data_IF_225772237955
#
_entry.id   IF_225772237955
#
_cell.length_a   1.000
_cell.length_b   1.000
_cell.length_c   1.000
_cell.angle_alpha   90.00
_cell.angle_beta   90.00
_cell.angle_gamma   90.00
#
_symmetry.space_group_name_H-M   'P 1'
#
loop_
_entity.id
_entity.type
_entity.pdbx_description
1 polymer ?
#
# COMPACT_ATOMS: atom_id res chain seq x y z
N UNK A 1 -3.74 7.55 -14.35
CA UNK A 1 -3.44 5.97 -14.00
C UNK A 1 -3.84 4.77 -12.61
N UNK A 2 -4.60 3.88 -13.48
CA UNK A 2 -4.62 2.99 -12.31
C UNK A 2 -4.17 1.58 -12.32
N UNK A 3 -3.71 1.05 -11.39
CA UNK A 3 -2.87 0.03 -11.51
C UNK A 3 -3.61 -0.52 -10.15
N UNK A 4 -3.89 -2.12 -10.45
CA UNK A 4 -4.23 -3.47 -9.14
C UNK A 4 -3.47 -4.31 -8.94
N UNK A 5 -3.48 -4.52 -7.17
CA UNK A 5 -2.48 -5.97 -6.88
C UNK A 5 -3.70 -7.02 -7.31
N UNK A 6 -3.12 -8.38 -7.71
CA UNK A 6 -3.89 -9.27 -6.82
C UNK A 6 -4.60 -9.07 -5.88
N UNK A 7 -5.68 -9.95 -6.12
CA UNK A 7 -6.58 -10.53 -4.50
C UNK A 7 -5.60 -11.34 -4.36
N UNK A 8 -5.81 -11.03 -2.36
CA UNK A 8 -5.04 -12.71 -1.53
C UNK A 8 -6.08 -12.73 -0.55
N UNK A 9 -6.25 -13.69 -0.10
CA UNK A 9 -7.10 -14.27 1.05
C UNK A 9 -6.19 -14.15 2.20
N UNK A 10 -6.24 -13.58 3.56
CA UNK A 10 -5.48 -13.92 4.50
C UNK A 10 -6.80 -14.32 5.43
N UNK A 11 -5.68 -15.86 6.44
CA UNK A 11 -6.59 -15.76 7.24
C UNK A 11 -6.82 -15.59 8.55
N UNK A 12 -7.24 -13.70 8.62
CA UNK A 12 -7.47 -13.38 9.61
C UNK A 12 -8.78 -12.29 9.34
N UNK A 13 -9.31 -12.03 10.36
CA UNK A 13 -10.54 -10.86 10.67
C UNK A 13 -10.11 -9.89 9.91
N UNK A 14 -11.18 -9.33 9.18
CA UNK A 14 -11.33 -8.03 8.61
C UNK A 14 -10.64 -6.87 9.92
N UNK A 15 -11.08 -7.13 10.93
CA UNK A 15 -10.99 -6.18 12.15
C UNK A 15 -9.20 -6.25 12.22
N UNK A 16 -8.88 -7.46 12.42
CA UNK A 16 -7.40 -7.61 12.50
C UNK A 16 -6.78 -6.51 11.74
N UNK A 17 -6.85 -6.93 10.74
CA UNK A 17 -6.25 -6.44 9.26
C UNK A 17 -6.36 -5.21 9.07
N UNK A 18 -7.33 -4.72 9.01
CA UNK A 18 -7.53 -2.97 9.19
C UNK A 18 -6.65 -2.15 10.31
N UNK A 19 -6.91 -2.96 11.41
CA UNK A 19 -6.08 -2.49 12.95
C UNK A 19 -4.54 -2.61 12.56
N UNK A 20 -3.95 -3.90 11.56
CA UNK A 20 -2.53 -4.23 11.43
C UNK A 20 -1.91 -2.50 10.02
N UNK A 21 -2.93 -2.94 9.32
CA UNK A 21 -2.77 -1.39 8.30
C UNK A 21 -3.07 0.05 8.72
N UNK A 22 -3.77 0.07 9.86
CA UNK A 22 -3.82 1.70 10.59
C UNK A 22 -2.40 2.06 11.10
N UNK A 23 -1.76 1.46 11.39
CA UNK A 23 -0.44 1.59 12.13
C UNK A 23 0.49 1.51 10.74
N UNK A 24 0.82 2.86 10.46
CA UNK A 24 1.88 3.16 9.36
C UNK A 24 3.76 2.03 9.36
N UNK A 25 3.92 2.32 10.54
CA UNK A 25 4.91 1.40 10.76
C UNK A 25 4.98 -0.30 10.31
N UNK A 26 3.51 -0.81 10.24
CA UNK A 26 3.37 -2.24 9.96
C UNK A 26 3.60 -3.12 8.67
N UNK A 27 3.65 -1.34 7.82
CA UNK A 27 4.06 -1.29 6.25
C UNK A 27 5.62 -2.12 6.44
N UNK A 28 6.46 -1.66 7.49
CA UNK A 28 7.74 -2.37 7.10
C UNK A 28 7.22 -4.23 6.94
N UNK A 29 6.69 -4.98 7.51
CA UNK A 29 6.49 -5.73 7.55
C UNK A 29 6.07 -6.34 5.96
N UNK A 30 5.44 -5.97 5.29
CA UNK A 30 5.08 -5.63 4.01
C UNK A 30 6.08 -5.55 2.62
N UNK A 31 6.97 -4.94 3.35
CA UNK A 31 7.73 -4.49 2.59
C UNK A 31 9.24 -5.54 1.49
N UNK A 32 9.51 -5.34 -0.15
CA UNK A 32 9.76 -6.43 -0.78
C UNK A 32 11.90 -6.34 -0.23
N UNK A 33 11.92 -7.29 -0.57
CA UNK A 33 13.23 -7.70 0.05
C UNK A 33 14.47 -6.62 -0.87
N UNK A 34 14.09 -6.11 -1.86
CA UNK A 34 14.74 -4.92 -2.64
C UNK A 34 14.43 -3.97 -2.15
N UNK A 35 14.72 -3.59 -0.73
CA UNK A 35 13.82 -2.28 0.26
C UNK A 35 15.16 -1.85 0.21
N UNK A 36 15.30 -0.36 0.26
CA UNK A 36 17.11 0.20 0.15
C UNK A 36 16.85 0.60 1.88
N UNK A 37 15.65 1.63 2.20
CA UNK A 37 15.17 2.20 2.74
C UNK A 37 13.44 2.37 3.75
N UNK A 38 13.39 2.35 4.35
CA UNK A 38 12.00 2.20 5.38
C UNK A 38 11.86 3.25 6.61
N UNK A 39 11.53 4.37 6.89
CA UNK A 39 11.51 5.01 7.53
C UNK A 39 10.54 5.70 8.30
N UNK A 40 9.46 5.49 9.43
CA UNK A 40 8.54 6.18 9.77
C UNK A 40 8.89 7.67 10.41
N UNK A 41 8.10 8.37 9.66
CA UNK A 41 8.23 9.67 10.25
C UNK A 41 7.61 10.67 11.42
N UNK A 42 6.31 9.62 11.29
CA UNK A 42 5.15 10.26 12.47
C UNK A 42 4.48 9.40 12.25
N UNK A 43 3.42 9.07 12.89
CA UNK A 43 2.02 7.94 13.22
C UNK A 43 1.17 7.75 12.02
N UNK A 44 1.56 8.66 10.99
CA UNK A 44 0.79 8.55 10.49
C UNK A 44 1.23 8.60 8.71
N UNK A 45 2.59 8.60 8.42
CA UNK A 45 4.01 8.89 7.51
C UNK A 45 4.87 7.77 7.68
N UNK A 46 5.37 7.26 6.39
CA UNK A 46 6.34 6.85 6.28
C UNK A 46 7.43 7.05 4.85
N UNK A 47 8.58 7.16 4.97
CA UNK A 47 9.09 7.13 3.63
C UNK A 47 9.41 5.54 3.18
N UNK A 48 9.58 5.47 2.09
CA UNK A 48 10.12 4.05 1.73
C UNK A 48 11.12 4.19 0.20
N UNK A 49 11.95 3.74 -0.03
CA UNK A 49 12.74 3.41 -0.97
C UNK A 49 12.93 2.37 -1.61
N UNK A 50 13.12 1.86 -2.82
CA UNK A 50 13.28 0.72 -3.83
C UNK A 50 14.79 1.13 -4.10
N UNK A 51 15.57 -0.28 -4.55
CA UNK A 51 16.74 -0.11 -5.38
C UNK A 51 16.17 0.00 -6.95
N UNK A 52 17.07 1.60 -7.11
CA UNK A 52 16.72 2.02 -8.93
C UNK A 52 15.37 2.94 -8.38
N UNK A 53 14.45 3.31 -7.44
CA UNK A 53 13.63 4.20 -7.44
C UNK A 53 13.67 5.16 -6.53
N UNK A 54 13.36 6.18 -6.85
CA UNK A 54 13.59 7.26 -6.08
C UNK A 54 12.30 7.34 -4.50
N UNK A 55 12.66 7.42 -3.78
CA UNK A 55 12.29 7.63 -2.08
C UNK A 55 10.86 8.32 -2.34
N UNK A 56 9.48 7.33 -2.00
CA UNK A 56 8.21 7.93 -1.90
C UNK A 56 7.74 7.94 -0.54
N UNK A 57 7.20 9.39 0.00
CA UNK A 57 6.20 9.41 1.16
C UNK A 57 5.15 9.01 0.92
N UNK A 58 4.42 8.18 2.05
CA UNK A 58 3.03 7.98 2.34
C UNK A 58 2.38 8.60 3.13
N UNK A 59 1.32 9.14 3.01
CA UNK A 59 0.73 9.83 4.52
C UNK A 59 -0.88 8.97 4.35
N UNK A 60 -1.47 8.65 5.59
CA UNK A 60 -2.81 8.14 6.04
C UNK A 60 -3.02 9.15 4.98
N UNK A 61 -4.60 9.26 4.53
CA UNK A 61 -5.46 10.02 4.46
C UNK A 61 -7.03 9.94 4.87
N UNK A 62 -7.01 8.77 4.84
CA UNK A 62 -8.52 8.09 5.01
C UNK A 62 -8.29 6.72 5.83
N UNK A 63 -9.08 6.33 6.68
CA UNK A 63 -9.15 5.21 7.06
C UNK A 63 -10.75 4.91 7.70
N UNK A 64 -11.22 4.02 6.87
CA UNK A 64 -13.28 3.59 6.96
C UNK A 64 -12.67 2.34 7.97
N UNK A 65 -13.11 1.82 9.17
CA UNK A 65 -13.48 0.87 9.87
C UNK A 65 -13.74 -0.61 8.81
N UNK A 66 -12.86 -1.67 8.93
CA UNK A 66 -13.00 -2.66 8.38
C UNK A 66 -13.31 -2.78 6.79
N UNK A 67 -13.02 -2.07 6.31
CA UNK A 67 -13.51 -1.50 4.69
C UNK A 67 -12.04 -0.82 4.00
N UNK A 68 -11.62 -0.22 4.22
CA UNK A 68 -10.04 0.57 3.31
C UNK A 68 -9.42 1.20 4.71
N UNK A 69 -8.42 1.58 4.38
CA UNK A 69 -7.01 2.38 4.30
C UNK A 69 -6.68 2.87 3.22
N UNK A 70 -6.10 4.34 2.78
CA UNK A 70 -6.16 5.07 2.10
C UNK A 70 -4.85 6.03 2.71
N UNK A 71 -3.55 5.39 2.20
CA UNK A 71 -2.25 6.01 1.74
C UNK A 71 -2.30 7.19 0.44
N UNK A 72 -1.60 8.11 0.71
CA UNK A 72 -1.45 9.17 -0.63
C UNK A 72 -0.21 9.81 -0.51
N UNK A 73 0.44 10.71 -1.53
CA UNK A 73 1.34 11.73 -1.81
C UNK A 73 1.72 12.34 -0.41
N UNK A 74 2.74 12.57 -0.44
CA UNK A 74 3.10 13.68 1.06
C UNK A 74 2.91 14.97 0.23
N UNK A 75 3.40 14.93 -1.29
CA UNK A 75 3.48 16.45 -1.80
C UNK A 75 2.44 16.68 -2.79
N UNK A 76 2.06 17.43 -3.08
CA UNK A 76 0.95 17.90 -4.23
C UNK A 76 1.07 18.26 -5.36
N UNK A 77 2.28 18.52 -5.68
CA UNK A 77 3.06 18.32 -7.04
C UNK A 77 2.65 17.25 -7.90
N UNK A 78 2.80 15.74 -7.38
CA UNK A 78 2.26 14.67 -7.95
C UNK A 78 1.77 13.59 -7.17
N UNK A 79 -0.04 14.05 -7.32
CA UNK A 79 -1.48 13.27 -6.48
C UNK A 79 -0.63 12.04 -7.00
N UNK A 80 -1.33 10.98 -5.95
CA UNK A 80 -1.66 9.94 -5.69
C UNK A 80 -2.02 9.18 -4.99
N UNK A 81 -2.51 7.89 -5.17
CA UNK A 81 -3.16 7.04 -3.73
C UNK A 81 -3.46 6.26 -3.66
N UNK A 82 -2.81 5.12 -2.71
CA UNK A 82 -2.69 3.50 -2.57
C UNK A 82 -3.87 3.40 -1.70
N UNK A 83 -5.02 2.37 -1.98
CA UNK A 83 -5.91 2.35 -1.25
C UNK A 83 -5.86 0.63 -1.04
N UNK A 84 -5.70 0.49 0.15
CA UNK A 84 -6.04 -0.98 0.76
C UNK A 84 -7.34 -1.30 1.22
N UNK A 85 -8.37 -1.90 -0.05
CA UNK A 85 -9.43 -2.41 -0.02
C UNK A 85 -9.94 -3.80 0.73
N UNK A 86 -10.35 -4.20 1.90
CA UNK A 86 -10.86 -5.02 3.07
C UNK A 86 -11.81 -5.38 2.56
N UNK A 87 -12.00 -6.76 2.25
CA UNK A 87 -13.26 -7.42 2.27
C UNK A 87 -13.50 -8.87 3.22
N UNK A 88 -14.40 -8.53 3.92
CA UNK A 88 -14.33 -9.89 5.10
C UNK A 88 -14.80 -10.96 4.57
N UNK A 89 -14.91 -11.78 4.34
CA UNK A 89 -14.91 -13.12 3.37
C UNK A 89 -15.86 -14.52 4.26
N UNK A 90 -15.40 -14.18 5.65
CA UNK A 90 -15.69 -15.39 6.71
C UNK A 90 -15.13 -14.46 8.37
N UNK A 91 -15.50 -15.10 9.44
CA UNK A 91 -15.35 -14.16 10.65
C UNK A 91 -13.51 -14.05 10.80
N UNK A 92 -13.30 -15.61 10.18
CA UNK A 92 -11.30 -15.41 10.44
C UNK A 92 -10.32 -15.30 9.02
N UNK A 93 -11.63 -14.95 7.98
CA UNK A 93 -10.86 -15.11 6.60
C UNK A 93 -11.51 -13.46 5.80
N UNK A 94 -10.47 -12.82 5.17
CA UNK A 94 -10.32 -11.79 4.69
C UNK A 94 -9.57 -11.58 3.35
N UNK A 95 -10.71 -11.01 2.42
CA UNK A 95 -9.74 -10.68 0.88
C UNK A 95 -9.11 -9.38 1.21
N UNK A 96 -8.12 -9.06 0.29
CA UNK A 96 -7.33 -7.70 0.83
C UNK A 96 -6.84 -7.49 -0.84
N UNK A 97 -7.13 -6.11 -1.57
CA UNK A 97 -6.49 -5.55 -2.69
C UNK A 97 -5.99 -4.58 -2.72
N UNK A 98 -4.90 -4.38 -3.72
CA UNK A 98 -4.44 -2.87 -3.47
C UNK A 98 -4.98 -2.23 -4.36
N UNK A 99 -5.03 -1.32 -4.65
CA UNK A 99 -5.70 -0.06 -5.67
C UNK A 99 -4.51 1.05 -5.90
N UNK A 100 -3.83 1.16 -6.94
CA UNK A 100 -3.20 2.49 -6.88
C UNK A 100 -3.46 3.73 -8.00
N UNK A 101 -4.11 4.59 -7.78
CA UNK A 101 -3.89 5.36 -8.77
C UNK A 101 -3.36 6.86 -8.11
N UNK A 102 -3.05 7.57 -9.49
CA UNK A 102 -2.61 8.79 -9.45
C UNK A 102 -2.50 9.53 -11.36
N UNK A 103 -2.39 10.95 -11.13
CA UNK A 103 -1.93 11.38 -12.14
C UNK A 103 -0.85 11.99 -12.74
N UNK A 104 -0.67 10.86 -13.81
CA UNK A 104 1.12 11.09 -14.09
C UNK A 104 0.57 11.60 -15.81
N UNK A 105 1.12 11.80 -16.35
CA UNK A 105 1.30 11.92 -17.53
C UNK A 105 1.84 10.95 -18.41
N UNK A 106 1.39 10.89 -19.48
CA UNK A 106 2.30 9.30 -20.43
C UNK A 106 3.27 9.10 -20.12
N UNK A 107 5.00 9.92 -20.44
CA UNK A 107 5.80 9.40 -20.53
C UNK A 107 6.16 9.29 -18.84
N UNK A 108 5.86 9.86 -17.69
CA UNK A 108 6.03 9.13 -16.62
C UNK A 108 5.46 8.25 -16.40
N UNK A 109 3.93 7.88 -16.42
CA UNK A 109 3.33 6.65 -16.19
C UNK A 109 3.69 5.12 -17.13
N UNK A 110 4.47 5.12 -18.28
CA UNK A 110 5.63 4.60 -18.57
C UNK A 110 6.44 4.04 -18.15
N UNK A 111 6.99 4.62 -17.17
CA UNK A 111 8.40 4.92 -16.65
C UNK A 111 8.12 4.13 -15.17
N UNK A 112 7.18 4.41 -14.47
CA UNK A 112 6.73 4.00 -12.97
C UNK A 112 5.35 3.09 -13.28
N UNK A 113 4.88 2.36 -14.04
CA UNK A 113 3.99 1.52 -14.07
C UNK A 113 4.49 0.14 -13.96
N UNK A 114 5.79 -0.38 -14.04
CA UNK A 114 6.44 -1.34 -13.79
C UNK A 114 7.01 -1.65 -12.11
N UNK A 115 7.34 -0.75 -12.06
CA UNK A 115 8.24 -1.01 -10.26
C UNK A 115 6.95 -0.19 -9.79
N UNK A 116 5.93 0.11 -9.91
CA UNK A 116 4.95 0.56 -9.00
C UNK A 116 3.58 -0.86 -8.74
N UNK A 117 3.34 -1.35 -10.18
CA UNK A 117 2.77 -3.01 -10.22
C UNK A 117 3.41 -3.85 -9.26
N UNK A 118 4.69 -4.17 -9.32
CA UNK A 118 5.59 -5.09 -8.63
C UNK A 118 5.57 -4.87 -7.45
N UNK A 119 5.57 -3.24 -6.75
CA UNK A 119 5.38 -2.79 -5.76
C UNK A 119 4.13 -3.88 -4.99
N UNK A 120 3.01 -2.91 -5.63
CA UNK A 120 1.76 -3.08 -4.73
C UNK A 120 1.42 -4.60 -4.85
N UNK A 121 1.98 -5.82 -5.95
CA UNK A 121 1.72 -7.09 -6.16
C UNK A 121 2.65 -7.42 -4.71
N UNK A 122 3.70 -7.10 -4.58
CA UNK A 122 4.60 -7.79 -3.57
C UNK A 122 3.78 -7.37 -1.67
N UNK A 123 3.58 -6.30 -1.54
CA UNK A 123 3.02 -5.97 -0.92
C UNK A 123 1.34 -6.58 -0.08
N UNK A 124 0.67 -7.35 -1.36
CA UNK A 124 -0.87 -7.73 -1.49
C UNK A 124 0.04 -9.07 -1.52
N UNK A 125 1.27 -10.24 -1.45
CA UNK A 125 1.54 -11.17 -1.20
C UNK A 125 1.94 -11.38 0.09
N UNK A 126 2.87 -9.70 0.16
CA UNK A 126 3.56 -10.34 1.67
C UNK A 126 1.81 -9.97 2.85
N UNK A 127 1.03 -9.66 2.55
CA UNK A 127 -0.79 -9.50 3.64
C UNK A 127 -0.04 -10.40 4.68
N UNK A 128 -0.02 -11.51 3.74
CA UNK A 128 0.00 -12.94 5.18
C UNK A 128 0.67 -12.96 6.17
N UNK A 129 1.84 -12.11 6.31
CA UNK A 129 2.39 -11.54 7.30
C UNK A 129 2.31 -10.43 8.24
N UNK A 130 0.92 -10.46 8.35
CA UNK A 130 0.34 -9.34 9.03
C UNK A 130 -0.39 -10.62 10.30
#
# INVERSE_FOLDING_TARGET
MNLESPKVTVAKSAEYIFNELSIVKNFEKLMPENTAKFEVIDENCFEFGLKGMPEIKLVKKEAVPTSKIVLGAASSKLPFTLTANINETAAESTDIQLVFEGEFNAMMAMMIKAPITKFIETLAQNMSKL
#
